data_IF_226804848835
#
_entry.id   IF_226804848835
#
_cell.length_a   1.000
_cell.length_b   1.000
_cell.length_c   1.000
_cell.angle_alpha   90.00
_cell.angle_beta   90.00
_cell.angle_gamma   90.00
#
_symmetry.space_group_name_H-M   'P 1'
#
loop_
_entity.id
_entity.type
_entity.pdbx_description
1 polymer ?
#
# COMPACT_ATOMS: atom_id res chain seq x y z
N UNK A 1 19.54 -8.12 28.71
CA UNK A 1 19.40 -6.76 28.44
C UNK A 1 17.62 -6.44 28.20
N UNK A 2 17.15 -5.60 29.23
CA UNK A 2 15.47 -5.26 28.60
C UNK A 2 15.74 -4.71 27.79
N UNK A 3 14.55 -5.01 26.82
CA UNK A 3 14.20 -4.28 25.98
C UNK A 3 12.94 -3.78 25.68
N UNK A 4 12.33 -3.42 26.84
CA UNK A 4 10.83 -3.26 26.80
C UNK A 4 10.53 -1.98 26.51
N UNK A 5 11.39 -1.21 27.14
CA UNK A 5 11.32 0.79 26.58
C UNK A 5 11.56 0.76 24.80
N UNK A 6 13.01 -0.13 24.55
CA UNK A 6 12.95 0.15 22.86
C UNK A 6 11.73 -0.57 21.85
N UNK A 7 11.31 -1.51 22.73
CA UNK A 7 9.75 -2.25 21.91
C UNK A 7 9.14 -0.98 22.06
N UNK A 8 8.72 -0.82 23.21
CA UNK A 8 7.28 0.43 23.46
C UNK A 8 7.90 1.23 22.25
N UNK A 9 8.53 2.09 22.49
CA UNK A 9 9.96 3.09 21.35
C UNK A 9 9.23 2.89 20.21
N UNK A 10 9.22 1.87 19.41
CA UNK A 10 9.36 1.17 18.04
C UNK A 10 7.90 1.05 17.90
N UNK A 11 6.62 0.46 18.90
CA UNK A 11 5.60 0.41 18.40
C UNK A 11 4.86 1.26 18.74
N UNK A 12 5.34 2.56 19.37
CA UNK A 12 4.55 3.71 19.27
C UNK A 12 4.94 5.05 18.51
N UNK A 13 6.07 4.94 17.92
CA UNK A 13 5.93 5.95 17.02
C UNK A 13 5.67 5.95 15.67
N UNK A 14 5.23 7.19 15.14
CA UNK A 14 5.01 7.47 13.99
C UNK A 14 5.79 6.98 12.90
N UNK A 15 5.24 6.73 12.03
CA UNK A 15 5.63 6.50 11.00
C UNK A 15 5.49 7.61 9.60
N UNK A 16 7.08 7.96 8.99
CA UNK A 16 7.17 8.81 7.69
C UNK A 16 7.37 7.78 6.62
N UNK A 17 6.69 7.63 5.64
CA UNK A 17 6.92 6.79 4.37
C UNK A 17 7.35 7.88 3.50
N UNK A 18 9.07 7.50 3.47
CA UNK A 18 9.70 8.46 2.44
C UNK A 18 9.65 8.36 0.76
N UNK A 19 8.87 6.77 0.47
CA UNK A 19 8.98 6.84 -0.78
C UNK A 19 7.60 5.74 -1.30
N UNK A 20 6.40 5.89 -1.31
CA UNK A 20 5.20 5.41 -1.72
C UNK A 20 5.03 5.61 -3.48
N UNK A 21 3.92 4.51 -3.81
CA UNK A 21 3.43 4.62 -5.14
C UNK A 21 1.98 5.19 -4.72
N UNK A 22 0.95 5.47 -5.42
CA UNK A 22 -0.55 5.87 -4.95
C UNK A 22 -1.01 4.64 -5.05
N UNK A 23 -2.39 4.86 -4.52
CA UNK A 23 -3.44 3.98 -4.45
C UNK A 23 -4.23 3.96 -5.73
N UNK A 24 -5.28 2.73 -6.21
CA UNK A 24 -5.97 2.72 -7.19
C UNK A 24 -7.59 2.19 -6.66
N UNK A 25 -8.75 2.98 -7.54
CA UNK A 25 -9.70 2.07 -7.12
C UNK A 25 -9.82 0.91 -7.10
N UNK A 26 -10.69 0.45 -6.27
CA UNK A 26 -11.10 -1.26 -6.05
C UNK A 26 -11.56 -1.94 -7.34
N UNK A 27 -12.20 -0.94 -8.67
CA UNK A 27 -12.10 -1.60 -9.64
C UNK A 27 -11.13 -1.13 -10.60
N UNK A 28 -9.60 -1.38 -10.21
CA UNK A 28 -8.88 -0.84 -11.40
C UNK A 28 -8.66 -2.22 -11.96
N UNK A 29 -7.81 -2.10 -12.93
CA UNK A 29 -6.99 -3.61 -13.78
C UNK A 29 -6.08 -3.52 -13.19
N UNK A 30 -5.36 -3.29 -11.96
CA UNK A 30 -4.34 -3.38 -11.37
C UNK A 30 -4.74 -4.09 -9.86
N UNK A 31 -5.06 -5.80 -10.60
CA UNK A 31 -5.30 -6.92 -9.26
C UNK A 31 -3.98 -6.38 -7.92
N UNK A 32 -5.33 -7.01 -6.99
CA UNK A 32 -4.81 -6.78 -5.48
C UNK A 32 -3.48 -7.71 -5.45
N UNK A 33 -3.04 -8.86 -5.67
CA UNK A 33 -2.15 -9.68 -5.83
C UNK A 33 -0.11 -8.97 -5.78
N UNK A 34 -1.18 -8.12 -6.84
CA UNK A 34 0.48 -7.19 -7.40
C UNK A 34 0.86 -6.29 -6.05
N UNK A 35 0.15 -6.30 -4.70
CA UNK A 35 0.81 -5.74 -3.68
C UNK A 35 1.75 -6.66 -2.79
N UNK A 36 1.66 -7.85 -3.38
CA UNK A 36 2.42 -8.80 -2.66
C UNK A 36 3.67 -9.49 -3.31
N UNK A 37 3.67 -9.04 -4.57
CA UNK A 37 4.46 -9.45 -5.73
C UNK A 37 4.96 -8.42 -6.74
N UNK A 38 6.24 -8.61 -7.47
CA UNK A 38 6.09 -8.02 -8.83
C UNK A 38 6.18 -9.04 -10.38
N UNK A 39 5.45 -9.96 -9.77
CA UNK A 39 5.71 -11.07 -10.73
C UNK A 39 4.34 -10.70 -12.15
N UNK A 40 4.86 -11.09 -12.92
CA UNK A 40 4.06 -10.62 -14.31
C UNK A 40 3.33 -12.07 -14.65
N UNK A 41 2.86 -12.27 -15.89
CA UNK A 41 2.12 -13.13 -16.47
C UNK A 41 2.45 -14.14 -15.96
N UNK A 42 2.73 -15.41 -16.53
CA UNK A 42 2.47 -16.98 -15.54
C UNK A 42 2.54 -16.87 -14.58
N UNK A 43 3.63 -16.18 -13.89
CA UNK A 43 4.75 -16.47 -12.58
C UNK A 43 3.85 -15.71 -11.44
N UNK A 44 2.84 -14.93 -12.00
CA UNK A 44 2.26 -14.75 -10.94
C UNK A 44 1.22 -15.61 -9.87
N UNK A 45 1.17 -16.92 -10.87
CA UNK A 45 0.58 -17.95 -10.04
C UNK A 45 1.88 -18.99 -8.93
N UNK A 46 2.72 -18.43 -8.46
CA UNK A 46 3.30 -18.90 -7.80
C UNK A 46 3.86 -17.60 -6.60
N UNK A 47 3.39 -16.55 -6.87
CA UNK A 47 2.91 -15.70 -5.82
C UNK A 47 2.51 -16.19 -4.62
N UNK A 48 1.21 -17.10 -4.63
CA UNK A 48 0.96 -17.80 -2.98
C UNK A 48 1.92 -18.52 -2.75
N UNK A 49 3.29 -18.89 -3.36
CA UNK A 49 4.28 -19.49 -2.26
C UNK A 49 5.19 -19.01 -2.18
N UNK A 50 5.35 -17.61 -2.05
CA UNK A 50 6.54 -16.28 -1.55
C UNK A 50 5.86 -16.25 -0.03
N UNK A 51 7.40 -16.38 0.72
CA UNK A 51 7.03 -15.37 1.76
C UNK A 51 6.18 -14.06 2.14
N UNK A 52 6.39 -13.50 1.06
CA UNK A 52 6.12 -11.94 1.41
C UNK A 52 4.56 -12.30 1.29
N UNK A 53 4.12 -13.04 0.42
CA UNK A 53 2.36 -13.06 0.02
C UNK A 53 2.29 -13.89 1.52
N UNK A 54 2.24 -14.75 1.97
CA UNK A 54 2.31 -15.86 2.83
C UNK A 54 1.70 -14.84 4.60
N UNK A 55 2.70 -13.95 4.30
CA UNK A 55 3.29 -13.39 5.94
C UNK A 55 2.33 -12.47 5.52
N UNK A 56 1.95 -11.45 5.03
CA UNK A 56 1.17 -10.37 4.42
C UNK A 56 -0.32 -10.80 4.17
N UNK A 57 -0.97 -11.85 3.56
CA UNK A 57 -2.63 -12.41 4.28
C UNK A 57 -2.40 -12.62 5.30
N UNK A 58 -1.58 -13.13 6.39
CA UNK A 58 -1.89 -13.57 7.72
C UNK A 58 -2.11 -12.02 8.50
N UNK A 59 -1.15 -11.05 8.19
CA UNK A 59 -1.45 -9.72 8.97
C UNK A 59 -2.43 -8.85 8.59
N UNK A 60 -2.96 -8.90 7.44
CA UNK A 60 -3.87 -7.99 6.79
C UNK A 60 -5.55 -8.76 7.29
N UNK A 61 -5.05 -9.89 7.08
CA UNK A 61 -6.48 -11.00 7.63
C UNK A 61 -7.21 -10.65 9.30
N UNK A 62 -5.78 -10.93 10.13
CA UNK A 62 -6.01 -10.49 11.28
C UNK A 62 -6.02 -8.89 11.51
N UNK A 63 -5.73 -7.93 10.72
CA UNK A 63 -6.12 -6.49 11.20
C UNK A 63 -7.76 -6.25 10.68
N UNK A 64 -8.15 -6.85 9.42
CA UNK A 64 -9.60 -7.11 8.79
C UNK A 64 -10.59 -7.92 9.80
N UNK A 65 -9.83 -8.88 10.69
CA UNK A 65 -10.73 -10.04 11.47
C UNK A 65 -11.58 -10.78 10.65
N UNK A 66 -11.20 -11.44 9.17
CA UNK A 66 -11.14 -12.05 8.61
C UNK A 66 -10.61 -13.55 8.15
N UNK A 67 -10.90 -14.74 7.52
CA UNK A 67 -10.01 -15.66 7.00
C UNK A 67 -8.79 -15.29 6.52
N UNK A 68 -7.51 -15.99 6.89
CA UNK A 68 -6.49 -15.63 6.47
C UNK A 68 -5.94 -16.46 4.95
N UNK A 69 -6.77 -16.24 4.10
CA UNK A 69 -7.01 -16.21 2.32
C UNK A 69 -7.13 -15.17 1.52
N UNK A 70 -6.56 -15.18 0.17
CA UNK A 70 -6.72 -13.82 -0.59
C UNK A 70 -7.70 -13.43 -0.92
N UNK A 71 -9.11 -14.73 -0.96
CA UNK A 71 -10.33 -14.39 -1.47
C UNK A 71 -10.95 -13.92 0.06
N UNK A 72 -11.13 -14.20 1.01
CA UNK A 72 -11.47 -13.10 1.87
C UNK A 72 -10.64 -11.94 2.75
N UNK A 73 -9.53 -11.79 1.68
CA UNK A 73 -9.07 -10.22 2.27
C UNK A 73 -10.07 -9.69 1.25
N UNK A 74 -9.90 -9.81 -0.53
CA UNK A 74 -10.65 -9.64 -1.44
C UNK A 74 -11.85 -9.22 -1.04
N UNK A 75 -12.88 -9.70 -0.86
CA UNK A 75 -14.09 -9.91 -0.21
C UNK A 75 -14.07 -8.61 0.43
N UNK A 76 -13.81 -8.86 1.69
CA UNK A 76 -13.69 -7.69 2.93
C UNK A 76 -12.93 -6.96 2.00
N UNK A 77 -12.36 -6.51 1.30
CA UNK A 77 -11.75 -4.85 0.71
C UNK A 77 -12.88 -4.60 0.04
N UNK A 78 -13.85 -5.06 -0.33
CA UNK A 78 -14.58 -5.27 -1.60
C UNK A 78 -16.05 -4.85 -1.17
N UNK A 79 -16.34 -4.96 0.13
CA UNK A 79 -17.56 -4.83 1.01
C UNK A 79 -17.51 -3.56 1.58
N UNK A 80 -15.84 -3.15 2.68
CA UNK A 80 -15.95 -2.41 3.40
C UNK A 80 -15.32 -1.21 2.81
N UNK A 81 -15.01 -1.22 1.38
CA UNK A 81 -14.73 0.16 0.47
C UNK A 81 -13.55 1.03 0.48
N UNK A 82 -12.85 1.64 -0.05
CA UNK A 82 -11.54 1.72 -0.31
C UNK A 82 -11.18 2.67 0.43
N UNK A 83 -12.17 3.55 1.23
CA UNK A 83 -12.12 4.92 2.21
C UNK A 83 -11.76 3.87 3.88
N UNK A 84 -12.68 3.10 4.17
CA UNK A 84 -12.38 2.33 5.37
C UNK A 84 -11.12 1.51 5.42
N UNK A 85 -10.97 0.34 4.49
CA UNK A 85 -9.57 -0.23 4.64
C UNK A 85 -8.36 0.86 4.42
N UNK A 86 -8.54 2.08 4.20
CA UNK A 86 -7.64 2.99 4.17
C UNK A 86 -7.33 3.31 5.41
N UNK A 87 -8.23 3.92 6.07
CA UNK A 87 -8.25 4.53 7.14
C UNK A 87 -7.83 3.55 8.09
N UNK A 88 -8.03 1.80 8.40
CA UNK A 88 -8.02 1.09 9.17
C UNK A 88 -6.21 0.87 9.03
N UNK A 89 -5.44 0.88 7.97
CA UNK A 89 -4.65 0.68 7.08
C UNK A 89 -3.48 1.47 7.73
N UNK A 90 -3.84 2.95 7.58
CA UNK A 90 -3.10 3.67 7.73
C UNK A 90 -2.81 4.27 9.35
N UNK A 91 -4.17 4.17 10.05
CA UNK A 91 -3.88 3.91 11.40
C UNK A 91 -3.39 2.81 12.12
N UNK A 92 -3.02 1.54 11.87
CA UNK A 92 -2.44 0.69 12.25
C UNK A 92 -1.53 0.93 12.08
N UNK A 93 -0.81 1.19 11.03
CA UNK A 93 0.64 1.77 10.65
C UNK A 93 1.06 2.79 11.00
N UNK A 94 0.61 3.37 11.86
CA UNK A 94 0.90 5.11 12.06
C UNK A 94 1.64 5.85 11.65
N UNK A 95 1.09 5.77 10.16
CA UNK A 95 1.61 7.09 9.16
C UNK A 95 0.75 8.35 9.33
N UNK A 96 2.26 9.14 9.75
CA UNK A 96 1.96 10.53 9.70
C UNK A 96 2.39 11.25 8.62
N UNK A 97 2.70 10.83 7.77
CA UNK A 97 3.85 11.31 6.33
C UNK A 97 3.34 10.25 5.23
N UNK A 98 3.09 10.62 4.26
CA UNK A 98 3.59 9.64 3.09
C UNK A 98 4.21 10.91 1.52
N UNK A 99 5.05 9.88 1.46
CA UNK A 99 5.18 10.80 -0.22
C UNK A 99 5.10 10.11 -1.27
N UNK A 100 4.61 10.33 -2.08
CA UNK A 100 4.24 9.32 -3.53
C UNK A 100 4.57 9.92 -4.77
N UNK A 101 5.73 8.91 -5.01
CA UNK A 101 6.50 9.05 -6.66
C UNK A 101 5.14 9.28 -7.52
N UNK A 102 5.39 9.84 -8.13
CA UNK A 102 4.32 10.34 -9.45
C UNK A 102 4.65 9.49 -10.96
N UNK A 103 5.85 8.62 -10.87
CA UNK A 103 6.38 8.17 -12.35
C UNK A 103 5.52 6.80 -12.48
N UNK A 104 4.86 6.15 -11.53
CA UNK A 104 3.90 4.89 -11.97
C UNK A 104 3.22 5.57 -12.82
N UNK A 105 2.10 5.24 -13.99
CA UNK A 105 1.32 4.92 -14.51
C UNK A 105 0.40 3.99 -14.45
N UNK A 106 -0.91 3.81 -13.85
CA UNK A 106 -1.67 2.98 -13.62
C UNK A 106 -3.20 3.20 -13.73
N UNK A 107 -3.98 2.59 -14.19
CA UNK A 107 -5.64 3.21 -14.22
C UNK A 107 -6.43 3.12 -13.05
N UNK A 108 -6.98 4.07 -12.67
CA UNK A 108 -7.67 4.75 -11.46
C UNK A 108 -7.01 4.99 -10.37
N UNK A 109 -5.35 5.21 -10.67
CA UNK A 109 -4.93 5.86 -9.59
C UNK A 109 -5.91 7.08 -9.23
N UNK A 110 -5.45 7.03 -7.46
CA UNK A 110 -6.59 7.95 -7.24
C UNK A 110 -6.11 9.50 -7.05
N UNK A 111 -6.66 10.53 -6.37
CA UNK A 111 -6.01 12.01 -6.49
C UNK A 111 -4.94 11.65 -4.70
N UNK A 112 -3.85 12.14 -5.25
CA UNK A 112 -2.05 12.33 -3.78
C UNK A 112 -3.37 13.07 -2.86
N UNK A 113 -4.46 14.26 -3.07
CA UNK A 113 -4.57 14.78 -1.97
C UNK A 113 -6.18 14.05 -1.30
N UNK A 114 -6.49 13.10 -1.79
CA UNK A 114 -7.36 11.93 -1.36
C UNK A 114 -6.89 11.75 0.17
N UNK A 115 -5.34 11.12 -0.10
CA UNK A 115 -4.94 10.72 1.17
C UNK A 115 -4.39 12.02 2.37
N UNK A 116 -5.00 12.85 2.06
CA UNK A 116 -5.05 13.63 3.82
C UNK A 116 -6.12 13.64 4.68
N UNK A 117 -7.29 12.67 3.93
CA UNK A 117 -7.97 12.19 5.28
C UNK A 117 -7.60 11.35 5.95
N UNK A 118 -6.49 10.80 5.76
CA UNK A 118 -6.00 9.78 6.63
C UNK A 118 -4.53 9.95 7.37
N UNK A 119 -3.65 10.94 6.82
CA UNK A 119 -2.62 11.40 6.99
C UNK A 119 -2.38 12.98 7.14
N UNK A 120 -1.79 13.50 7.96
CA UNK A 120 -1.66 15.24 8.00
C UNK A 120 -0.80 15.54 6.77
N UNK A 121 0.31 14.94 6.34
CA UNK A 121 1.08 15.14 5.56
C UNK A 121 1.12 13.91 4.28
N UNK A 122 0.96 15.08 3.10
CA UNK A 122 1.02 14.23 1.95
C UNK A 122 1.98 15.27 1.12
N UNK A 123 2.91 14.07 0.20
CA UNK A 123 4.22 15.28 -0.67
C UNK A 123 3.63 14.01 -2.04
N UNK A 124 4.14 15.01 -2.64
CA UNK A 124 4.61 14.39 -4.51
C UNK A 124 6.25 14.46 -4.58
N UNK A 125 6.95 13.34 -5.04
CA UNK A 125 8.04 13.17 -5.29
C UNK A 125 8.18 13.23 -7.00
N UNK A 126 8.63 14.07 -8.10
CA UNK A 126 9.35 13.84 -8.88
C UNK A 126 10.11 12.89 -9.61
N UNK A 127 9.53 11.86 -10.15
CA UNK A 127 10.31 10.73 -11.11
C UNK A 127 10.81 11.80 -12.27
N UNK A 128 11.85 11.97 -12.06
CA UNK A 128 12.90 12.82 -12.61
C UNK A 128 13.30 12.22 -14.37
N UNK A 129 13.47 10.99 -14.58
CA UNK A 129 13.30 9.61 -15.81
C UNK A 129 12.23 10.54 -16.38
N UNK A 130 10.91 9.90 -15.66
CA UNK A 130 9.19 10.69 -16.57
C UNK A 130 9.31 11.96 -16.98
N UNK A 131 9.98 13.05 -15.96
CA UNK A 131 10.22 14.18 -16.30
C UNK A 131 10.98 14.37 -17.50
N UNK A 132 12.14 13.57 -17.62
CA UNK A 132 13.14 13.85 -18.83
C UNK A 132 12.33 13.15 -20.66
N UNK A 133 12.09 12.00 -20.22
CA UNK A 133 10.85 11.33 -21.37
C UNK A 133 10.18 12.27 -21.57
N UNK A 134 9.36 13.02 -20.84
CA UNK A 134 8.65 13.98 -21.70
C UNK A 134 9.23 15.64 -22.61
N UNK A 135 10.00 15.68 -21.55
CA UNK A 135 11.21 16.76 -22.51
C UNK A 135 11.84 16.37 -23.91
N UNK A 136 12.07 14.96 -23.83
CA UNK A 136 12.92 14.45 -24.75
C UNK A 136 11.85 14.21 -26.33
N UNK A 137 10.42 13.96 -26.10
CA UNK A 137 9.32 13.94 -26.50
C UNK A 137 8.73 15.10 -27.39
N UNK A 138 8.90 16.06 -26.52
CA UNK A 138 8.31 17.24 -27.01
C UNK A 138 9.40 17.77 -28.25
#
# INVERSE_FOLDING_TARGET
MDFSELRKAIEEVELVDGHAHNLVALDSNFSFIHAFSLAHGDAVASTQHSLPFKRNIRDIAELYGCKSSLEAVEEYRRVSGLESISSTCFKAARISTVIFDDGIVLDKIIDTEWHKTFTPHVATLVRVERLAEKILNE
#
